data_IF_082865254925
#
_entry.id   IF_082865254925
#
_cell.length_a   1.000
_cell.length_b   1.000
_cell.length_c   1.000
_cell.angle_alpha   90.00
_cell.angle_beta   90.00
_cell.angle_gamma   90.00
#
_symmetry.space_group_name_H-M   'P 1'
#
loop_
_entity.id
_entity.type
_entity.pdbx_description
1 polymer ?
#
# COMPACT_ATOMS: atom_id res chain seq x y z
N UNK A 1 -36.66 -3.55 -36.23
CA UNK A 1 -36.90 -3.66 -34.30
C UNK A 1 -35.91 -4.33 -33.53
N UNK A 2 -34.78 -5.31 -34.32
CA UNK A 2 -33.99 -6.01 -33.82
C UNK A 2 -32.84 -4.99 -33.80
N UNK A 3 -32.24 -4.52 -34.38
CA UNK A 3 -31.27 -3.71 -35.12
C UNK A 3 -31.31 -2.58 -34.29
N UNK A 4 -32.25 -1.85 -33.93
CA UNK A 4 -32.72 -0.17 -33.19
C UNK A 4 -32.20 -1.11 -31.45
N UNK A 5 -32.89 -1.79 -31.33
CA UNK A 5 -32.68 -2.55 -29.92
C UNK A 5 -31.32 -3.33 -29.90
N UNK A 6 -30.18 -3.43 -30.26
CA UNK A 6 -28.89 -3.50 -30.61
C UNK A 6 -28.25 -2.24 -30.49
N UNK A 7 -28.70 -1.23 -31.26
CA UNK A 7 -28.37 -0.39 -30.89
C UNK A 7 -28.33 0.36 -29.91
N UNK A 8 -29.60 0.30 -29.36
CA UNK A 8 -29.48 0.50 -27.94
C UNK A 8 -29.27 0.69 -26.83
N UNK A 9 -28.78 -0.96 -26.85
CA UNK A 9 -28.24 -1.70 -25.61
C UNK A 9 -26.40 -1.10 -25.70
N UNK A 10 -25.94 -1.19 -27.25
CA UNK A 10 -24.78 -0.91 -27.76
C UNK A 10 -24.32 0.58 -27.01
N UNK A 11 -25.03 1.45 -27.33
CA UNK A 11 -25.05 2.92 -26.70
C UNK A 11 -25.05 2.98 -24.87
N UNK A 12 -25.93 2.00 -24.37
CA UNK A 12 -26.51 2.34 -23.27
C UNK A 12 -25.47 1.62 -22.73
N UNK A 13 -24.32 0.49 -22.99
CA UNK A 13 -23.34 0.18 -22.30
C UNK A 13 -21.99 1.05 -22.47
N UNK A 14 -21.88 1.82 -23.66
CA UNK A 14 -21.34 3.11 -23.28
C UNK A 14 -21.12 4.30 -22.45
N UNK A 15 -22.19 4.50 -22.53
CA UNK A 15 -22.81 5.38 -21.52
C UNK A 15 -22.98 5.25 -19.78
N UNK A 16 -23.77 4.03 -19.44
CA UNK A 16 -22.92 3.24 -18.48
C UNK A 16 -21.71 2.97 -17.86
N UNK A 17 -20.45 2.36 -18.96
CA UNK A 17 -19.15 2.80 -19.12
C UNK A 17 -18.77 3.93 -18.53
N UNK A 18 -18.62 5.04 -19.23
CA UNK A 18 -17.80 6.79 -19.88
C UNK A 18 -18.58 6.57 -18.00
N UNK A 19 -19.76 6.57 -17.62
CA UNK A 19 -20.44 7.28 -16.14
C UNK A 19 -19.64 7.05 -14.93
N UNK A 20 -19.34 5.65 -15.13
CA UNK A 20 -18.70 4.41 -14.18
C UNK A 20 -17.16 5.25 -14.30
N UNK A 21 -16.23 5.37 -15.23
CA UNK A 21 -15.39 6.14 -15.59
C UNK A 21 -15.13 7.47 -14.36
N UNK A 22 -16.21 8.17 -15.03
CA UNK A 22 -16.30 9.38 -14.17
C UNK A 22 -16.33 9.51 -13.15
N UNK A 23 -17.11 8.91 -12.36
CA UNK A 23 -17.25 8.42 -11.15
C UNK A 23 -15.77 7.86 -10.08
N UNK A 24 -15.29 7.11 -10.86
CA UNK A 24 -13.64 6.64 -9.80
C UNK A 24 -13.10 7.91 -10.75
N UNK A 25 -12.77 8.46 -11.47
CA UNK A 25 -11.63 9.73 -11.72
C UNK A 25 -12.27 10.74 -10.27
N UNK A 26 -13.48 10.95 -10.39
CA UNK A 26 -14.37 11.81 -9.03
C UNK A 26 -13.62 11.56 -7.72
N UNK A 27 -13.94 10.13 -7.52
CA UNK A 27 -13.44 9.55 -6.26
C UNK A 27 -11.81 9.41 -5.82
N UNK A 28 -10.97 9.30 -7.64
CA UNK A 28 -9.64 9.03 -6.82
C UNK A 28 -9.11 11.03 -6.93
N UNK A 29 -9.65 12.09 -7.77
CA UNK A 29 -9.97 13.13 -6.97
C UNK A 29 -10.21 13.89 -5.62
N UNK A 30 -10.91 13.20 -5.18
CA UNK A 30 -11.36 13.06 -3.26
C UNK A 30 -10.13 12.84 -2.90
N UNK A 31 -10.15 11.69 -2.91
CA UNK A 31 -8.92 10.80 -1.84
C UNK A 31 -7.70 11.72 -2.32
N UNK A 32 -7.47 12.02 -3.38
CA UNK A 32 -6.06 13.09 -3.08
C UNK A 32 -5.93 14.43 -2.78
N UNK A 33 -7.25 15.07 -2.95
CA UNK A 33 -7.63 15.99 -1.76
C UNK A 33 -7.36 15.97 -0.97
N UNK A 34 -7.83 14.93 -0.63
CA UNK A 34 -8.38 14.21 0.91
C UNK A 34 -6.68 14.35 1.82
N UNK A 35 -5.61 13.48 1.15
CA UNK A 35 -4.16 13.65 1.27
C UNK A 35 -3.44 14.40 1.76
N UNK A 36 -3.62 15.68 0.58
CA UNK A 36 -2.79 16.59 0.38
C UNK A 36 -3.64 17.65 1.61
N UNK A 37 -4.54 18.19 1.65
CA UNK A 37 -5.81 18.99 2.53
C UNK A 37 -5.12 18.46 3.99
N UNK A 38 -5.00 17.09 4.10
CA UNK A 38 -4.68 16.20 5.52
C UNK A 38 -4.23 16.85 6.53
N UNK A 39 -4.20 16.90 7.56
CA UNK A 39 -3.46 17.13 8.96
C UNK A 39 -2.38 16.14 9.46
N UNK A 40 -1.40 16.27 9.59
CA UNK A 40 -0.36 15.10 10.55
C UNK A 40 -0.95 15.84 12.52
N UNK A 41 -1.09 14.40 13.09
CA UNK A 41 -1.67 14.37 14.53
C UNK A 41 -0.15 13.79 15.12
N UNK A 42 -0.11 14.22 16.26
CA UNK A 42 1.12 13.13 16.79
C UNK A 42 0.10 12.40 17.81
N UNK A 43 -0.30 11.47 18.34
CA UNK A 43 -0.81 10.81 19.33
C UNK A 43 0.58 9.93 20.13
N UNK A 44 0.20 9.42 21.38
CA UNK A 44 0.60 8.42 21.67
C UNK A 44 0.16 6.89 21.89
N UNK A 45 1.04 6.02 21.66
CA UNK A 45 0.30 4.51 21.83
C UNK A 45 1.70 3.73 22.70
N UNK A 46 1.06 2.70 22.90
CA UNK A 46 1.99 1.19 23.87
C UNK A 46 2.40 0.47 23.29
N UNK A 47 4.14 0.44 23.54
CA UNK A 47 4.79 -1.13 22.52
C UNK A 47 3.84 -2.24 23.27
N UNK A 48 3.80 -2.75 22.34
CA UNK A 48 3.07 -4.27 22.80
C UNK A 48 4.56 -5.65 22.62
N UNK A 49 5.00 -5.55 21.74
CA UNK A 49 5.92 -6.41 21.28
C UNK A 49 7.37 -5.85 20.16
N UNK A 50 8.25 -6.64 20.44
CA UNK A 50 9.02 -6.37 19.08
C UNK A 50 9.06 -7.92 18.11
N UNK A 51 9.18 -6.88 16.98
CA UNK A 51 9.31 -8.52 15.76
C UNK A 51 10.38 -7.62 14.86
N UNK A 52 11.51 -8.85 15.57
CA UNK A 52 12.67 -8.88 14.82
C UNK A 52 12.96 -9.97 13.06
N UNK A 53 12.83 -9.73 12.44
CA UNK A 53 13.52 -10.27 10.68
C UNK A 53 14.87 -10.34 10.59
N UNK A 54 15.83 -11.29 10.76
CA UNK A 54 16.89 -11.13 9.91
C UNK A 54 17.17 -11.02 8.60
N UNK A 55 18.38 -10.46 8.14
CA UNK A 55 18.51 -10.35 6.85
C UNK A 55 17.87 -11.71 5.90
N UNK A 56 17.71 -12.24 4.75
CA UNK A 56 17.03 -13.60 3.96
C UNK A 56 17.25 -13.28 2.63
N UNK A 57 17.71 -14.10 1.66
CA UNK A 57 17.56 -14.58 0.90
C UNK A 57 16.68 -15.19 0.16
N UNK A 58 15.81 -14.39 -0.87
CA UNK A 58 14.60 -15.39 -1.44
C UNK A 58 15.28 -15.70 -3.08
N UNK A 59 14.73 -17.02 -3.11
CA UNK A 59 15.53 -17.32 -4.71
C UNK A 59 14.13 -18.12 -5.21
N UNK A 60 13.93 -17.17 -6.62
CA UNK A 60 12.92 -17.24 -7.31
C UNK A 60 13.14 -17.77 -8.76
N UNK A 61 12.65 -18.57 -9.40
CA UNK A 61 12.65 -18.66 -10.77
C UNK A 61 11.35 -18.56 -11.72
N UNK A 62 11.97 -17.84 -12.55
CA UNK A 62 11.23 -16.81 -13.52
C UNK A 62 11.29 -17.42 -15.24
N UNK A 63 10.13 -17.28 -15.47
CA UNK A 63 10.51 -18.15 -17.07
C UNK A 63 10.14 -16.40 -17.84
N UNK A 64 10.98 -16.05 -18.35
CA UNK A 64 11.49 -15.33 -19.10
C UNK A 64 11.34 -14.89 -20.64
N UNK A 65 10.33 -14.71 -20.99
CA UNK A 65 10.29 -13.98 -22.73
C UNK A 65 11.63 -13.73 -23.12
N UNK A 66 12.24 -14.43 -24.68
CA UNK A 66 12.78 -13.72 -25.89
C UNK A 66 12.79 -14.24 -26.81
N UNK A 67 12.76 -13.50 -27.69
CA UNK A 67 12.43 -13.14 -28.92
C UNK A 67 13.61 -14.00 -29.86
N UNK A 68 12.63 -15.15 -30.37
CA UNK A 68 13.59 -15.87 -31.81
C UNK A 68 14.19 -15.44 -33.00
N UNK A 69 13.66 -13.65 -33.22
CA UNK A 69 13.85 -13.02 -34.36
C UNK A 69 13.21 -13.69 -35.65
N UNK A 70 12.17 -14.72 -35.66
CA UNK A 70 10.95 -15.41 -36.03
C UNK A 70 9.94 -14.94 -36.28
N UNK A 71 9.66 -13.78 -35.01
CA UNK A 71 8.17 -13.34 -34.44
C UNK A 71 7.21 -14.22 -34.19
N UNK A 72 8.61 -15.42 -32.79
CA UNK A 72 8.31 -16.24 -32.39
C UNK A 72 9.00 -15.84 -30.95
N UNK A 73 8.08 -16.03 -29.78
CA UNK A 73 8.38 -15.91 -28.18
C UNK A 73 8.83 -17.56 -27.78
N UNK A 74 10.30 -17.59 -27.32
CA UNK A 74 10.94 -18.50 -26.50
C UNK A 74 10.68 -18.18 -24.78
N UNK A 75 10.20 -19.08 -23.69
CA UNK A 75 11.14 -19.15 -22.76
C UNK A 75 12.17 -19.53 -22.34
N UNK A 76 12.93 -18.93 -21.23
CA UNK A 76 13.87 -19.60 -20.91
C UNK A 76 13.67 -19.27 -19.20
N UNK A 77 14.23 -20.27 -18.48
CA UNK A 77 14.51 -20.28 -17.02
C UNK A 77 15.33 -19.30 -16.95
N UNK A 78 14.87 -17.91 -15.65
CA UNK A 78 16.02 -17.31 -15.24
C UNK A 78 16.37 -17.62 -13.64
N UNK A 79 16.86 -17.59 -12.82
CA UNK A 79 17.32 -17.49 -11.70
C UNK A 79 17.62 -16.32 -11.17
N UNK A 80 16.72 -16.00 -10.27
CA UNK A 80 16.63 -14.25 -9.68
C UNK A 80 17.14 -14.94 -8.10
N UNK A 81 18.09 -14.06 -7.50
CA UNK A 81 18.24 -14.21 -6.29
C UNK A 81 17.96 -12.46 -5.52
N UNK A 82 17.03 -12.04 -4.70
CA UNK A 82 16.44 -11.20 -4.47
C UNK A 82 17.36 -10.93 -2.70
N UNK A 83 17.99 -10.15 -2.18
CA UNK A 83 18.40 -9.93 -1.09
C UNK A 83 17.38 -9.26 0.10
N UNK A 84 17.28 -9.34 1.15
CA UNK A 84 16.22 -8.22 1.68
C UNK A 84 17.32 -8.67 3.10
N UNK A 85 17.30 -7.18 3.12
CA UNK A 85 17.93 -6.32 4.53
C UNK A 85 17.03 -6.60 5.84
N UNK A 86 17.79 -6.73 7.13
CA UNK A 86 17.13 -6.96 8.20
C UNK A 86 16.21 -5.95 8.22
N UNK A 87 14.57 -6.52 9.12
CA UNK A 87 13.68 -5.58 9.20
C UNK A 87 13.65 -5.49 10.86
N UNK A 88 13.34 -4.50 11.49
CA UNK A 88 12.62 -3.98 12.72
C UNK A 88 11.61 -3.93 12.73
N UNK A 89 10.77 -4.07 13.75
CA UNK A 89 9.05 -3.53 13.37
C UNK A 89 8.80 -3.38 15.05
N UNK A 90 7.88 -2.43 15.33
CA UNK A 90 7.16 -2.39 17.07
C UNK A 90 6.02 -2.89 16.66
N UNK A 91 4.96 -3.64 17.33
CA UNK A 91 3.25 -3.62 17.76
C UNK A 91 3.39 -2.77 18.61
N UNK A 92 2.37 -1.82 18.37
CA UNK A 92 1.80 -0.34 19.15
C UNK A 92 0.27 -0.42 19.28
N UNK A 93 0.26 -0.42 20.13
CA UNK A 93 -1.32 -0.42 20.67
C UNK A 93 -1.48 1.15 20.27
N UNK A 94 -2.10 1.67 19.20
CA UNK A 94 -2.72 3.11 19.36
C UNK A 94 -4.29 3.32 19.21
N UNK A 95 -4.93 4.28 19.20
CA UNK A 95 -5.59 4.58 19.25
C UNK A 95 -6.58 3.69 18.00
N UNK A 96 -6.77 3.32 17.00
CA UNK A 96 -7.71 2.63 16.37
C UNK A 96 -7.13 0.72 16.38
N UNK A 97 -6.36 0.68 17.64
CA UNK A 97 -6.01 -0.76 18.02
C UNK A 97 -4.14 -0.71 17.88
N UNK A 98 -3.88 -2.40 18.15
CA UNK A 98 -2.76 -2.82 17.56
C UNK A 98 -2.37 -3.18 16.05
N UNK A 99 -1.09 -1.64 16.02
CA UNK A 99 -0.80 -1.98 14.40
C UNK A 99 1.07 -2.48 14.59
N UNK A 100 1.34 -3.18 13.59
CA UNK A 100 3.12 -3.03 13.31
C UNK A 100 3.43 -1.77 12.62
N UNK A 101 4.59 -1.38 12.69
CA UNK A 101 5.35 -0.21 12.73
C UNK A 101 6.61 -0.71 11.92
N UNK A 102 6.63 -0.57 10.79
CA UNK A 102 8.20 -0.67 10.71
C UNK A 102 9.20 0.58 11.29
N UNK A 103 9.98 0.01 11.66
CA UNK A 103 11.51 1.14 12.30
C UNK A 103 12.57 0.47 12.18
N UNK A 104 13.48 1.48 12.08
CA UNK A 104 15.02 1.43 12.29
C UNK A 104 15.75 0.70 13.58
N UNK A 105 16.54 0.43 13.54
CA UNK A 105 17.44 -0.79 15.02
C UNK A 105 17.53 0.21 15.92
N UNK A 106 17.75 1.32 15.56
CA UNK A 106 17.67 2.65 16.69
C UNK A 106 16.68 2.82 17.64
N UNK A 107 15.37 2.95 17.35
CA UNK A 107 14.02 3.21 17.59
C UNK A 107 13.62 1.76 18.13
N UNK A 108 13.93 0.45 17.38
CA UNK A 108 13.92 -0.58 17.88
C UNK A 108 14.62 -1.14 19.44
N UNK A 109 15.80 -0.87 19.67
CA UNK A 109 16.31 -0.95 20.84
C UNK A 109 15.98 0.02 21.82
N UNK A 110 15.52 1.35 21.26
CA UNK A 110 15.48 2.34 22.13
C UNK A 110 13.62 2.45 23.34
N UNK A 111 13.06 1.68 22.06
CA UNK A 111 11.47 1.43 22.88
C UNK A 111 11.57 0.10 23.31
N UNK A 112 11.15 -0.10 24.97
CA UNK A 112 10.75 -1.19 25.31
C UNK A 112 9.31 -1.15 25.42
N UNK A 113 9.00 -2.58 25.82
CA UNK A 113 8.15 -3.16 26.22
C UNK A 113 7.23 -2.37 27.24
N UNK A 114 5.92 -2.19 26.44
CA UNK A 114 4.85 -1.79 27.74
C UNK A 114 5.59 -0.14 27.66
N UNK A 115 6.46 0.79 27.10
CA UNK A 115 6.97 2.12 27.25
C UNK A 115 6.22 2.80 25.81
N UNK A 116 5.58 3.82 26.44
CA UNK A 116 5.02 5.05 25.53
C UNK A 116 5.96 5.65 24.53
N UNK A 117 4.91 5.66 23.33
CA UNK A 117 5.60 6.04 21.86
C UNK A 117 5.14 7.23 20.89
N UNK A 118 5.54 8.04 20.74
CA UNK A 118 5.11 8.86 19.97
C UNK A 118 4.54 8.15 18.58
N UNK A 119 3.03 8.32 18.08
CA UNK A 119 2.82 7.61 16.53
C UNK A 119 2.61 8.81 16.07
N UNK A 120 3.22 9.31 14.81
CA UNK A 120 2.64 10.38 13.78
C UNK A 120 1.38 9.79 12.72
N UNK A 121 0.38 10.75 12.65
CA UNK A 121 -0.91 9.61 11.91
C UNK A 121 -0.98 11.00 10.95
N UNK A 122 -1.45 10.82 9.72
CA UNK A 122 -2.07 11.46 8.15
C UNK A 122 -3.37 11.60 8.49
N UNK A 123 -4.42 12.59 9.28
CA UNK A 123 -5.16 12.62 8.77
C UNK A 123 -6.12 13.19 8.09
N UNK A 124 -6.57 12.19 6.79
CA UNK A 124 -7.65 13.02 5.73
C UNK A 124 -8.03 14.21 6.31
N UNK A 125 -8.00 15.18 5.35
CA UNK A 125 -8.68 16.43 5.57
C UNK A 125 -10.09 16.58 5.69
N UNK A 126 -11.00 15.72 4.90
CA UNK A 126 -12.72 15.83 4.96
C UNK A 126 -13.03 14.16 5.66
N UNK A 127 -12.27 13.50 4.76
CA UNK A 127 -12.68 11.94 6.29
C UNK A 127 -12.53 11.76 7.07
N UNK A 128 -12.18 12.66 7.53
CA UNK A 128 -11.24 12.59 9.23
C UNK A 128 -10.69 10.89 9.37
N UNK A 129 -9.70 9.97 8.58
CA UNK A 129 -9.27 9.18 8.60
C UNK A 129 -8.31 9.09 8.90
N UNK A 130 -7.66 7.78 9.32
CA UNK A 130 -6.29 7.87 9.60
C UNK A 130 -5.87 7.66 7.69
N UNK A 131 -4.84 8.19 7.35
CA UNK A 131 -4.98 7.78 5.85
C UNK A 131 -3.40 6.66 5.91
N UNK A 132 -2.34 6.78 6.96
CA UNK A 132 -1.15 6.44 7.44
C UNK A 132 -0.81 6.86 8.75
N UNK A 133 0.27 5.97 9.48
CA UNK A 133 0.79 5.87 10.56
C UNK A 133 2.11 5.19 10.77
N UNK A 134 2.85 6.67 11.71
CA UNK A 134 4.56 6.03 11.68
C UNK A 134 5.16 6.68 13.07
N UNK A 135 6.41 5.41 13.30
CA UNK A 135 6.48 5.63 14.48
C UNK A 135 8.10 6.91 14.26
N UNK A 136 8.05 8.05 14.90
CA UNK A 136 9.22 9.11 14.68
C UNK A 136 10.02 9.36 15.69
N UNK A 137 11.54 9.06 15.39
CA UNK A 137 12.25 9.86 16.61
C UNK A 137 12.12 11.70 16.59
N UNK A 138 11.90 12.21 17.58
CA UNK A 138 11.23 13.35 17.98
C UNK A 138 12.21 13.94 16.46
#
# INVERSE_FOLDING_TARGET
MKKLFEKFVDDWEVYTGMSLVMVIILFICFLMVDCVGGKTITVTGQVLEHRYKPSWVEQTFENVPYDLGNGHTAYRMEYHTYHHSEQFSLVVLGPDGPESHSVNQALYVYYRDGQDVPIRRRIGAYSGRCLTSWISSR
#
